data_IF_935137609826
#
_entry.id   IF_935137609826
#
_cell.length_a   1.000
_cell.length_b   1.000
_cell.length_c   1.000
_cell.angle_alpha   90.00
_cell.angle_beta   90.00
_cell.angle_gamma   90.00
#
_symmetry.space_group_name_H-M   'P 1'
#
loop_
_entity.id
_entity.type
_entity.pdbx_description
1 polymer ?
#
# COMPACT_ATOMS: atom_id res chain seq x y z
N UNK A 1 3.14 -15.23 -5.03
CA UNK A 1 3.61 -13.92 -5.98
C UNK A 1 3.92 -13.26 -4.65
N UNK A 2 4.65 -12.22 -4.59
CA UNK A 2 5.02 -11.35 -3.26
C UNK A 2 4.47 -10.92 -3.21
N UNK A 3 3.74 -10.52 -2.08
CA UNK A 3 2.72 -9.82 -1.37
C UNK A 3 3.03 -8.58 -1.61
N UNK A 4 2.46 -7.58 -2.20
CA UNK A 4 2.76 -6.42 -2.48
C UNK A 4 2.13 -5.51 -1.53
N UNK A 5 2.60 -4.22 -1.28
CA UNK A 5 2.18 -3.37 -0.26
C UNK A 5 0.29 -3.44 -0.68
N UNK A 6 -0.08 -3.08 -0.20
CA UNK A 6 -1.96 -3.09 -0.40
C UNK A 6 -1.98 -2.20 -1.70
N UNK A 7 -1.92 -0.75 -1.75
CA UNK A 7 -1.44 0.05 -2.62
C UNK A 7 -1.22 -0.63 -4.05
N UNK A 8 -0.08 -1.17 -4.26
CA UNK A 8 0.75 -1.58 -5.09
C UNK A 8 0.05 -2.95 -5.45
N UNK A 9 -0.25 -3.56 -5.24
CA UNK A 9 -1.30 -4.83 -5.28
C UNK A 9 -2.24 -4.23 -5.79
N UNK A 10 -3.25 -3.66 -5.95
CA UNK A 10 -4.98 -2.53 -6.16
C UNK A 10 -3.94 -2.19 -7.16
N UNK A 11 -2.84 -1.30 -7.65
CA UNK A 11 -2.53 -0.44 -8.73
C UNK A 11 -1.80 -1.72 -9.71
N UNK A 12 -1.44 -2.62 -9.35
CA UNK A 12 -0.70 -4.03 -10.39
C UNK A 12 -2.14 -4.60 -11.15
N UNK A 13 -2.78 -4.62 -10.15
CA UNK A 13 -4.41 -5.70 -10.86
C UNK A 13 -4.66 -5.15 -12.47
N UNK A 14 -4.78 -6.57 -13.25
CA UNK A 14 -5.58 -6.55 -14.35
C UNK A 14 -6.47 -5.91 -14.64
N UNK A 15 -7.03 -5.45 -15.30
CA UNK A 15 -8.51 -4.55 -15.42
C UNK A 15 -10.05 -5.64 -15.18
N UNK A 16 -9.92 -6.74 -15.08
CA UNK A 16 -10.62 -7.52 -15.22
C UNK A 16 -11.09 -8.13 -13.31
N UNK A 17 -9.57 -7.91 -12.74
CA UNK A 17 -9.38 -8.48 -11.76
C UNK A 17 -9.52 -7.04 -10.41
N UNK A 18 -9.69 -5.67 -11.04
CA UNK A 18 -10.28 -3.96 -10.55
C UNK A 18 -11.46 -4.73 -10.21
N UNK A 19 -12.19 -5.00 -11.38
CA UNK A 19 -14.01 -4.88 -11.49
C UNK A 19 -14.11 -6.02 -10.60
N UNK A 20 -13.60 -7.18 -10.78
CA UNK A 20 -14.06 -8.27 -9.16
C UNK A 20 -13.31 -7.37 -8.04
N UNK A 21 -12.46 -7.13 -7.62
CA UNK A 21 -12.17 -6.06 -6.92
C UNK A 21 -13.34 -5.51 -6.42
N UNK A 22 -13.10 -4.23 -7.30
CA UNK A 22 -14.56 -3.43 -7.00
C UNK A 22 -15.82 -3.34 -6.86
N UNK A 23 -16.63 -4.96 -6.79
CA UNK A 23 -17.56 -5.40 -6.88
C UNK A 23 -17.54 -6.22 -5.38
N UNK A 24 -16.60 -6.75 -4.76
CA UNK A 24 -16.35 -7.20 -3.44
C UNK A 24 -16.11 -6.64 -2.44
N UNK A 25 -15.10 -4.95 -3.06
CA UNK A 25 -15.78 -3.66 -1.75
C UNK A 25 -16.97 -2.75 -2.22
N UNK A 26 -17.58 -2.95 -3.15
CA UNK A 26 -18.77 -2.61 -2.97
C UNK A 26 -20.16 -2.91 -2.00
N UNK A 27 -19.56 -4.50 -2.26
CA UNK A 27 -20.76 -5.20 -1.50
C UNK A 27 -20.30 -4.96 0.15
N UNK A 28 -19.23 -4.98 0.44
CA UNK A 28 -19.06 -4.84 2.03
C UNK A 28 -19.84 -3.93 2.49
N UNK A 29 -19.90 -2.56 1.14
CA UNK A 29 -20.23 -1.20 2.06
C UNK A 29 -22.04 -1.54 2.66
N UNK A 30 -22.28 -0.58 3.38
CA UNK A 30 -23.83 -0.58 3.72
C UNK A 30 -24.84 0.21 2.73
N UNK A 31 -26.03 -0.10 2.77
CA UNK A 31 -26.92 0.78 2.20
C UNK A 31 -27.12 0.48 0.54
N UNK A 32 -26.52 -0.70 0.38
CA UNK A 32 -27.08 -1.54 -1.02
C UNK A 32 -27.85 -2.49 -0.82
N UNK A 33 -28.88 -2.70 -1.87
CA UNK A 33 -29.57 -3.85 -1.98
C UNK A 33 -28.90 -5.43 -2.27
N UNK A 34 -28.20 -4.61 -3.83
CA UNK A 34 -27.34 -5.69 -4.65
C UNK A 34 -26.33 -5.16 -5.39
N UNK A 35 -25.52 -5.91 -5.16
CA UNK A 35 -24.28 -5.41 -6.18
C UNK A 35 -23.34 -6.48 -7.30
N UNK A 36 -23.86 -5.95 -8.78
CA UNK A 36 -23.55 -6.89 -9.60
C UNK A 36 -22.76 -6.10 -10.32
N UNK A 37 -21.58 -7.55 -10.97
CA UNK A 37 -20.69 -6.73 -12.37
C UNK A 37 -21.05 -7.04 -13.15
N UNK A 38 -20.98 -6.16 -13.66
CA UNK A 38 -20.96 -6.53 -15.59
C UNK A 38 -19.82 -6.64 -16.44
N UNK A 39 -19.91 -7.71 -17.54
CA UNK A 39 -18.63 -7.75 -18.26
C UNK A 39 -18.98 -8.24 -19.45
N UNK A 40 -18.62 -8.30 -20.90
CA UNK A 40 -18.72 -8.78 -21.63
C UNK A 40 -19.39 -7.49 -22.88
N UNK A 41 -19.50 -7.85 -23.70
CA UNK A 41 -20.26 -7.09 -24.96
C UNK A 41 -22.10 -6.87 -24.61
N UNK A 42 -22.35 -5.99 -23.92
CA UNK A 42 -23.66 -5.20 -23.75
C UNK A 42 -23.97 -4.85 -22.31
N UNK A 43 -22.40 -4.27 -21.93
CA UNK A 43 -22.37 -4.06 -20.29
C UNK A 43 -23.09 -2.23 -20.65
N UNK A 44 -22.92 -1.59 -21.62
CA UNK A 44 -23.81 -0.02 -22.26
C UNK A 44 -22.97 0.59 -20.94
N UNK A 45 -21.47 0.38 -20.32
CA UNK A 45 -21.04 1.16 -19.39
C UNK A 45 -21.22 1.23 -18.30
N UNK A 46 -21.62 -0.29 -17.89
CA UNK A 46 -21.70 -0.66 -16.50
C UNK A 46 -20.39 -1.12 -16.18
N UNK A 47 -19.79 -1.43 -15.25
CA UNK A 47 -18.67 -2.32 -15.17
C UNK A 47 -19.06 -2.96 -13.29
N UNK A 48 -19.22 -1.86 -12.77
CA UNK A 48 -19.82 -2.54 -11.56
C UNK A 48 -21.24 -1.92 -10.72
N UNK A 49 -22.21 -2.39 -10.50
CA UNK A 49 -23.91 -1.43 -10.22
C UNK A 49 -23.55 -1.64 -8.58
N UNK A 50 -23.93 -0.61 -7.96
CA UNK A 50 -24.52 -0.93 -6.56
C UNK A 50 -25.92 -0.20 -6.25
N UNK A 51 -26.86 -1.41 -5.95
CA UNK A 51 -28.63 -1.04 -6.80
C UNK A 51 -29.18 -0.43 -5.08
N UNK A 52 -29.43 0.80 -4.85
CA UNK A 52 -30.18 0.96 -3.81
C UNK A 52 -31.56 0.38 -3.21
N UNK A 53 -32.00 0.03 -4.17
CA UNK A 53 -33.58 -0.98 -3.69
C UNK A 53 -33.81 -1.94 -4.82
N UNK A 54 -34.96 -2.98 -4.26
CA UNK A 54 -35.38 -4.10 -5.26
C UNK A 54 -35.61 -3.19 -6.96
N UNK A 55 -36.23 -2.06 -7.13
CA UNK A 55 -36.34 -1.63 -8.30
C UNK A 55 -35.42 -1.61 -9.13
N UNK A 56 -33.41 -1.84 -9.16
CA UNK A 56 -32.69 -2.15 -9.41
C UNK A 56 -32.51 -0.77 -10.42
N UNK A 57 -32.53 -0.91 -11.94
CA UNK A 57 -32.21 0.31 -12.89
C UNK A 57 -33.52 0.88 -12.86
N UNK A 58 -34.36 0.34 -12.76
CA UNK A 58 -35.76 1.24 -12.41
C UNK A 58 -35.80 2.31 -11.35
N UNK A 59 -34.71 2.19 -10.56
CA UNK A 59 -34.74 3.18 -8.81
C UNK A 59 -33.37 3.62 -9.34
N UNK A 60 -32.79 4.29 -8.11
CA UNK A 60 -31.54 4.69 -7.31
C UNK A 60 -30.41 3.29 -7.54
N UNK A 61 -29.33 3.61 -8.08
CA UNK A 61 -28.30 2.96 -8.29
C UNK A 61 -27.03 3.52 -8.54
N UNK A 62 -25.76 3.24 -8.10
CA UNK A 62 -25.06 3.86 -8.42
C UNK A 62 -23.77 3.42 -9.39
N UNK A 63 -23.06 3.34 -10.37
CA UNK A 63 -22.01 2.99 -11.42
C UNK A 63 -20.63 3.23 -10.78
N UNK A 64 -19.88 2.22 -10.61
CA UNK A 64 -18.68 2.09 -10.49
C UNK A 64 -17.62 1.58 -12.03
N UNK A 65 -17.34 2.68 -12.51
CA UNK A 65 -16.87 2.57 -13.77
C UNK A 65 -15.32 1.84 -13.13
N UNK A 66 -15.00 1.10 -14.02
CA UNK A 66 -13.54 0.78 -13.23
C UNK A 66 -12.40 1.28 -14.59
N UNK A 67 -11.24 1.88 -14.22
CA UNK A 67 -10.29 1.85 -15.16
C UNK A 67 -8.53 1.94 -14.53
N UNK A 68 -8.47 0.55 -14.73
CA UNK A 68 -7.12 0.33 -14.69
C UNK A 68 -6.44 0.39 -16.23
N UNK A 69 -5.42 1.45 -15.99
CA UNK A 69 -4.47 2.26 -16.58
C UNK A 69 -3.23 2.00 -15.98
N UNK A 70 -2.15 1.88 -16.73
CA UNK A 70 -0.52 2.70 -17.09
C UNK A 70 -0.36 3.44 -16.10
N UNK A 71 -1.38 4.62 -16.28
CA UNK A 71 -1.61 6.14 -15.88
C UNK A 71 -2.61 6.58 -15.86
N UNK A 72 -2.98 7.49 -15.09
CA UNK A 72 -4.12 8.39 -15.21
C UNK A 72 -5.05 8.24 -15.90
N UNK A 73 -5.98 8.58 -16.09
CA UNK A 73 -7.51 8.38 -16.49
C UNK A 73 -7.73 9.57 -18.13
N UNK A 74 -7.09 9.41 -18.81
CA UNK A 74 -7.32 10.36 -19.69
C UNK A 74 -8.48 10.99 -20.25
N UNK A 75 -8.43 12.38 -20.65
CA UNK A 75 -9.71 13.21 -20.62
C UNK A 75 -11.03 12.90 -21.41
N UNK A 76 -10.55 12.39 -22.83
CA UNK A 76 -11.28 11.61 -23.91
C UNK A 76 -11.82 10.51 -23.07
N UNK A 77 -11.31 9.65 -22.23
CA UNK A 77 -11.55 8.57 -22.08
C UNK A 77 -12.73 8.94 -20.70
N UNK A 78 -12.29 9.53 -19.75
CA UNK A 78 -13.45 9.97 -19.07
C UNK A 78 -14.52 10.67 -19.27
N UNK A 79 -14.69 11.13 -20.08
CA UNK A 79 -15.81 12.29 -21.04
C UNK A 79 -16.65 11.02 -21.54
N UNK A 80 -15.44 10.26 -22.67
CA UNK A 80 -16.50 9.25 -23.42
C UNK A 80 -17.24 8.33 -21.98
N UNK A 81 -16.66 7.93 -21.52
CA UNK A 81 -17.40 7.19 -20.33
C UNK A 81 -19.11 7.65 -19.51
N UNK A 82 -18.30 8.74 -19.20
CA UNK A 82 -19.63 9.56 -18.51
C UNK A 82 -20.99 9.71 -19.92
N UNK A 83 -20.13 9.88 -21.55
CA UNK A 83 -21.17 9.99 -22.40
C UNK A 83 -21.76 8.91 -22.35
N UNK A 84 -21.22 7.84 -22.71
CA UNK A 84 -21.57 6.34 -23.09
C UNK A 84 -22.67 5.76 -21.78
N UNK A 85 -22.64 6.33 -20.61
CA UNK A 85 -23.70 6.24 -19.71
C UNK A 85 -24.66 7.18 -19.72
N UNK A 86 -24.75 8.12 -20.15
CA UNK A 86 -25.95 8.74 -20.25
C UNK A 86 -26.51 8.66 -21.89
N UNK A 87 -25.90 8.30 -22.43
CA UNK A 87 -26.76 8.28 -23.93
C UNK A 87 -27.79 6.64 -23.27
N UNK A 88 -26.81 5.61 -23.25
CA UNK A 88 -27.79 4.39 -22.71
C UNK A 88 -28.83 4.48 -21.60
N UNK A 89 -28.78 5.58 -20.58
CA UNK A 89 -29.76 5.95 -19.72
C UNK A 89 -30.56 6.98 -20.75
N UNK A 90 -30.66 7.56 -21.50
CA UNK A 90 -31.32 8.60 -22.32
C UNK A 90 -31.98 7.41 -23.02
N UNK A 91 -31.38 6.28 -23.75
CA UNK A 91 -32.39 5.30 -24.79
C UNK A 91 -32.88 4.15 -23.63
N UNK A 92 -33.16 4.99 -22.57
CA UNK A 92 -34.52 4.02 -21.96
C UNK A 92 -34.18 2.90 -21.35
N UNK A 93 -32.90 1.98 -21.31
CA UNK A 93 -32.20 0.87 -21.00
C UNK A 93 -31.80 0.79 -19.55
N UNK A 94 -31.60 1.76 -18.66
CA UNK A 94 -31.75 1.97 -17.61
C UNK A 94 -31.88 3.85 -17.11
N UNK A 95 -32.22 3.74 -15.48
CA UNK A 95 -32.36 5.16 -15.25
C UNK A 95 -30.83 5.85 -14.97
N UNK A 96 -30.55 7.14 -15.33
CA UNK A 96 -29.60 7.90 -14.83
C UNK A 96 -28.91 7.51 -13.98
N UNK A 97 -27.75 7.02 -13.04
CA UNK A 97 -27.09 6.80 -11.71
C UNK A 97 -27.13 8.18 -10.95
N UNK A 98 -27.38 7.87 -9.13
CA UNK A 98 -27.84 8.42 -8.84
C UNK A 98 -25.98 8.87 -8.39
N UNK A 99 -24.99 8.39 -8.31
CA UNK A 99 -23.69 8.44 -8.43
C UNK A 99 -23.22 7.69 -9.37
N UNK A 100 -21.61 8.40 -9.87
CA UNK A 100 -20.71 8.10 -10.96
C UNK A 100 -19.68 8.04 -10.19
N UNK A 101 -18.60 7.04 -10.35
CA UNK A 101 -17.67 7.32 -9.66
C UNK A 101 -16.74 6.45 -10.41
N UNK A 102 -15.63 6.94 -10.91
CA UNK A 102 -14.38 6.49 -11.56
C UNK A 102 -13.21 5.49 -10.66
N UNK A 103 -13.82 4.46 -10.76
CA UNK A 103 -12.37 3.68 -9.94
C UNK A 103 -11.76 3.48 -10.25
N UNK A 104 -10.46 4.30 -9.98
CA UNK A 104 -9.57 4.85 -10.88
C UNK A 104 -8.00 4.57 -10.01
N UNK A 105 -7.53 3.66 -9.63
CA UNK A 105 -6.50 3.55 -8.85
C UNK A 105 -5.64 4.26 -8.86
N UNK A 106 -4.84 4.82 -10.21
CA UNK A 106 -3.93 5.83 -10.35
C UNK A 106 -4.70 7.09 -10.90
N UNK A 107 -6.02 7.08 -10.15
CA UNK A 107 -6.25 8.68 -10.11
C UNK A 107 -6.93 9.08 -12.01
N UNK A 108 -6.98 10.25 -12.05
CA UNK A 108 -7.44 10.90 -13.23
C UNK A 108 -6.43 11.68 -13.83
N UNK A 109 -6.07 12.40 -14.96
CA UNK A 109 -5.01 13.67 -15.10
C UNK A 109 -6.37 14.80 -14.57
N UNK A 110 -5.23 16.22 -14.05
CA UNK A 110 -5.22 17.08 -13.63
C UNK A 110 -6.77 18.01 -14.33
N UNK A 111 -6.45 17.89 -15.22
CA UNK A 111 -7.84 18.41 -16.60
C UNK A 111 -9.25 18.36 -16.02
N UNK A 112 -9.23 16.35 -16.43
CA UNK A 112 -10.47 15.83 -15.48
C UNK A 112 -11.06 16.32 -14.53
N UNK A 113 -9.64 15.95 -13.23
CA UNK A 113 -9.90 16.82 -11.77
C UNK A 113 -10.37 17.71 -11.58
N UNK A 114 -9.97 18.93 -12.13
CA UNK A 114 -10.59 20.03 -12.31
C UNK A 114 -11.94 20.33 -12.87
N UNK A 115 -12.48 19.81 -13.67
CA UNK A 115 -13.98 19.39 -14.12
C UNK A 115 -14.68 18.71 -12.98
N UNK A 116 -14.37 17.31 -12.49
CA UNK A 116 -14.95 17.06 -11.43
C UNK A 116 -14.78 17.77 -10.26
N UNK A 117 -14.32 18.76 -9.96
CA UNK A 117 -14.26 20.08 -8.79
C UNK A 117 -15.20 20.76 -9.14
N UNK A 118 -15.90 21.04 -10.24
CA UNK A 118 -16.98 21.86 -11.00
C UNK A 118 -17.64 21.64 -11.79
N UNK A 119 -18.91 20.83 -11.32
CA UNK A 119 -19.80 20.37 -11.96
C UNK A 119 -20.48 21.06 -13.36
N UNK A 120 -20.45 22.44 -13.04
CA UNK A 120 -21.03 22.98 -14.67
C UNK A 120 -19.67 23.25 -15.36
N UNK A 121 -18.47 23.06 -15.30
CA UNK A 121 -17.83 23.12 -16.10
C UNK A 121 -17.43 21.67 -17.01
N UNK A 122 -17.81 20.78 -15.81
CA UNK A 122 -17.33 18.93 -16.12
C UNK A 122 -18.98 18.80 -17.50
N UNK A 123 -20.10 19.39 -16.85
CA UNK A 123 -21.48 19.30 -18.12
C UNK A 123 -20.81 20.55 -19.57
N UNK A 124 -19.81 21.42 -19.44
CA UNK A 124 -20.01 21.91 -20.71
C UNK A 124 -18.83 21.13 -21.34
N UNK A 125 -17.68 20.74 -20.77
CA UNK A 125 -17.18 20.22 -21.37
C UNK A 125 -17.43 18.96 -22.04
N UNK A 126 -18.09 17.91 -21.46
CA UNK A 126 -18.87 16.57 -21.89
C UNK A 126 -19.76 17.19 -23.73
N UNK A 127 -20.07 18.62 -23.42
CA UNK A 127 -21.18 18.62 -24.45
C UNK A 127 -20.16 19.24 -25.54
N UNK A 128 -19.48 20.32 -25.38
CA UNK A 128 -18.36 20.88 -26.17
C UNK A 128 -17.45 20.02 -27.05
N UNK A 129 -17.21 18.73 -26.00
CA UNK A 129 -16.51 17.81 -26.91
C UNK A 129 -16.94 16.39 -27.16
N UNK A 130 -18.43 16.46 -27.44
CA UNK A 130 -19.32 15.12 -27.56
C UNK A 130 -18.68 14.75 -28.96
N UNK A 131 -18.31 15.30 -30.08
CA UNK A 131 -18.50 14.60 -31.35
C UNK A 131 -16.72 13.85 -31.34
N UNK A 132 -15.69 14.40 -30.76
CA UNK A 132 -14.99 13.97 -30.89
C UNK A 132 -14.10 13.02 -29.59
N UNK A 133 -14.94 13.03 -28.28
CA UNK A 133 -14.80 12.24 -27.49
C UNK A 133 -15.43 11.07 -26.95
N UNK A 134 -17.19 10.90 -27.52
CA UNK A 134 -18.34 10.26 -27.16
C UNK A 134 -18.93 9.92 -28.43
N UNK A 135 -19.22 10.78 -29.51
CA UNK A 135 -19.90 10.25 -30.20
C UNK A 135 -19.70 8.81 -31.01
N UNK A 136 -18.41 8.78 -31.31
CA UNK A 136 -17.18 7.76 -32.15
C UNK A 136 -17.18 6.42 -30.99
N UNK A 137 -16.74 6.46 -29.78
CA UNK A 137 -16.79 5.50 -28.77
C UNK A 137 -17.40 4.68 -28.11
N UNK A 138 -18.68 5.58 -27.96
CA UNK A 138 -19.82 4.90 -27.20
C UNK A 138 -20.69 3.21 -27.90
N UNK A 139 -20.60 3.21 -28.92
CA UNK A 139 -20.87 1.97 -29.64
C UNK A 139 -19.82 1.94 -30.69
N UNK A 140 -19.44 0.68 -31.40
CA UNK A 140 -18.95 0.28 -33.10
C UNK A 140 -19.81 -0.33 -33.80
N UNK A 141 -21.30 0.77 -33.44
CA UNK A 141 -21.94 0.25 -34.56
C UNK A 141 -22.46 1.60 -35.19
N UNK A 142 -22.14 3.18 -34.70
CA UNK A 142 -22.83 4.07 -35.35
C UNK A 142 -22.32 5.03 -34.91
N UNK A 143 -21.82 5.94 -35.32
CA UNK A 143 -21.65 7.57 -34.91
C UNK A 143 -22.83 7.86 -33.88
N UNK A 144 -23.05 8.31 -32.52
CA UNK A 144 -23.66 9.23 -31.86
C UNK A 144 -23.87 10.56 -32.08
N UNK A 145 -24.55 11.23 -32.58
CA UNK A 145 -24.89 12.71 -33.15
C UNK A 145 -25.63 13.12 -31.28
N UNK A 146 -25.02 14.21 -31.17
CA UNK A 146 -25.39 14.88 -29.82
C UNK A 146 -26.91 15.77 -30.48
N UNK A 147 -28.24 14.80 -30.63
CA UNK A 147 -29.45 15.28 -30.86
C UNK A 147 -30.21 16.40 -29.50
N UNK A 148 -30.98 17.21 -30.06
CA UNK A 148 -31.51 18.05 -29.25
C UNK A 148 -31.96 17.43 -27.85
N UNK A 149 -32.82 16.28 -28.18
CA UNK A 149 -32.95 15.41 -26.89
C UNK A 149 -32.23 15.00 -25.90
N UNK A 150 -30.93 14.39 -26.86
CA UNK A 150 -29.79 13.72 -26.09
C UNK A 150 -29.33 15.17 -25.12
N UNK A 151 -29.06 15.99 -25.75
CA UNK A 151 -28.30 16.94 -25.31
C UNK A 151 -29.16 17.98 -23.91
N UNK A 152 -30.73 17.85 -24.08
CA UNK A 152 -31.41 18.57 -23.13
C UNK A 152 -31.54 17.22 -22.02
N UNK A 153 -31.41 16.04 -21.69
CA UNK A 153 -31.17 15.25 -21.06
C UNK A 153 -29.80 15.05 -20.06
N UNK A 154 -28.62 15.46 -20.56
CA UNK A 154 -27.52 15.49 -20.28
C UNK A 154 -27.65 16.55 -19.86
N UNK A 155 -28.05 17.66 -19.97
CA UNK A 155 -27.96 19.36 -19.08
C UNK A 155 -28.69 18.80 -18.03
N UNK A 156 -29.61 18.42 -17.97
CA UNK A 156 -30.54 17.92 -16.71
C UNK A 156 -30.16 16.89 -15.69
N UNK A 157 -28.87 16.00 -15.92
CA UNK A 157 -28.13 15.44 -14.86
C UNK A 157 -27.88 16.39 -14.13
N UNK A 158 -27.67 16.03 -13.24
CA UNK A 158 -26.85 16.61 -11.81
C UNK A 158 -25.18 15.98 -11.90
N UNK A 159 -24.50 16.93 -12.48
CA UNK A 159 -22.90 15.89 -12.80
C UNK A 159 -22.18 16.62 -11.28
N UNK A 160 -22.65 16.93 -9.91
CA UNK A 160 -22.43 16.80 -8.80
C UNK A 160 -21.70 15.13 -8.50
N UNK A 161 -22.58 14.38 -9.14
CA UNK A 161 -22.96 13.19 -8.56
C UNK A 161 -21.50 12.14 -9.23
N UNK A 162 -20.62 12.84 -9.75
CA UNK A 162 -19.34 12.30 -10.74
C UNK A 162 -18.74 12.19 -9.53
N UNK A 163 -17.82 11.81 -9.00
CA UNK A 163 -16.62 11.14 -8.18
C UNK A 163 -15.73 10.65 -8.56
N UNK A 164 -14.00 10.32 -8.22
CA UNK A 164 -12.99 9.71 -8.48
C UNK A 164 -12.84 8.69 -7.21
N UNK A 165 -12.71 7.70 -7.22
CA UNK A 165 -12.24 6.73 -6.52
C UNK A 165 -10.50 6.06 -6.50
N UNK A 166 -9.35 6.77 -6.02
CA UNK A 166 -8.31 6.66 -6.12
C UNK A 166 -7.71 5.23 -5.11
N UNK A 167 -6.83 4.51 -5.34
CA UNK A 167 -5.77 3.81 -4.42
C UNK A 167 -6.45 4.22 -3.04
N UNK A 168 -5.89 5.37 -2.46
CA UNK A 168 -5.88 5.82 -1.44
C UNK A 168 -7.65 5.66 -0.95
N UNK A 169 -8.40 6.76 -1.76
CA UNK A 169 -9.81 6.33 -1.00
C UNK A 169 -10.11 4.78 -0.57
N UNK A 170 -10.11 3.77 -1.55
CA UNK A 170 -10.18 2.24 -1.35
C UNK A 170 -9.67 2.21 -0.23
N UNK A 171 -8.29 2.17 0.09
CA UNK A 171 -7.67 1.84 1.36
C UNK A 171 -7.94 2.43 2.54
N UNK A 172 -8.66 4.10 2.48
CA UNK A 172 -8.92 4.64 3.93
C UNK A 172 -10.27 4.36 4.16
N UNK A 173 -11.03 3.50 3.23
CA UNK A 173 -12.23 3.00 3.16
C UNK A 173 -12.45 1.90 4.21
N UNK A 174 -13.80 1.81 4.60
CA UNK A 174 -13.60 0.61 6.28
C UNK A 174 -13.69 -0.77 4.81
N UNK A 175 -14.75 -0.50 3.82
CA UNK A 175 -14.47 -1.97 3.24
C UNK A 175 -13.35 -2.35 2.46
N UNK A 176 -12.48 -1.41 2.19
CA UNK A 176 -11.58 -1.47 1.53
C UNK A 176 -10.23 -2.07 2.40
N UNK A 177 -10.27 -1.69 3.65
CA UNK A 177 -9.56 -2.13 4.66
C UNK A 177 -9.91 -3.81 5.13
N UNK A 178 -11.35 -3.91 4.87
CA UNK A 178 -11.32 -5.23 5.59
C UNK A 178 -10.95 -6.20 4.22
N UNK A 179 -11.22 -5.92 3.34
CA UNK A 179 -10.69 -6.49 2.02
C UNK A 179 -9.40 -7.39 1.51
N UNK A 180 -8.77 -5.49 2.49
CA UNK A 180 -7.42 -5.56 2.19
C UNK A 180 -6.60 -6.74 3.71
N UNK A 181 -7.31 -6.44 4.56
CA UNK A 181 -6.87 -7.19 5.98
C UNK A 181 -7.66 -9.37 5.05
N UNK A 182 -8.35 -9.57 4.51
CA UNK A 182 -8.67 -10.80 4.12
C UNK A 182 -7.78 -11.11 3.38
N UNK A 183 -7.58 -10.26 2.40
CA UNK A 183 -6.42 -10.95 1.18
C UNK A 183 -5.01 -10.45 1.56
N UNK A 184 -4.68 -10.21 2.77
CA UNK A 184 -3.51 -10.10 3.50
C UNK A 184 -3.53 -10.97 4.64
N UNK A 185 -3.92 -11.70 5.08
CA UNK A 185 -4.22 -12.47 6.27
C UNK A 185 -3.43 -13.40 6.25
N UNK A 186 -2.63 -13.99 4.84
CA UNK A 186 -1.79 -14.95 4.33
C UNK A 186 -0.46 -14.18 4.98
N UNK A 187 0.39 -15.19 5.68
CA UNK A 187 1.48 -14.62 6.68
C UNK A 187 2.22 -14.10 5.27
N UNK A 188 3.02 -13.21 5.21
CA UNK A 188 4.15 -13.14 4.32
C UNK A 188 5.11 -14.18 3.51
N UNK A 189 5.74 -14.20 2.36
CA UNK A 189 6.98 -14.82 2.01
C UNK A 189 8.03 -14.58 2.83
N UNK A 190 8.86 -15.85 3.25
CA UNK A 190 10.05 -15.42 4.32
C UNK A 190 10.98 -14.47 3.55
N UNK A 191 11.77 -13.47 4.15
CA UNK A 191 12.36 -12.57 4.12
C UNK A 191 13.63 -13.60 3.78
N UNK A 192 14.51 -13.25 2.67
CA UNK A 192 16.11 -13.31 2.04
C UNK A 192 17.10 -13.19 3.64
N UNK A 193 17.92 -14.19 3.57
CA UNK A 193 19.21 -13.68 4.41
C UNK A 193 19.30 -12.54 3.58
N UNK A 194 20.29 -12.04 4.73
CA UNK A 194 21.02 -10.89 4.37
C UNK A 194 22.45 -11.48 4.21
N UNK A 195 23.02 -10.32 3.12
CA UNK A 195 24.57 -10.90 2.72
C UNK A 195 25.34 -9.67 3.47
N UNK A 196 26.54 -10.36 4.45
CA UNK A 196 27.26 -8.93 4.68
C UNK A 196 28.61 -8.70 3.85
N UNK A 197 28.21 -7.41 3.45
CA UNK A 197 29.81 -6.50 2.71
C UNK A 197 31.05 -6.83 2.99
N UNK A 198 32.10 -7.19 2.22
CA UNK A 198 33.27 -7.37 2.58
C UNK A 198 34.20 -6.41 3.33
N UNK A 199 33.85 -5.25 3.24
CA UNK A 199 34.33 -4.17 3.82
C UNK A 199 32.53 -3.56 4.94
N UNK A 200 33.44 -2.74 5.97
CA UNK A 200 32.60 -2.35 6.69
C UNK A 200 31.85 -1.20 5.45
N UNK A 201 30.21 -1.19 5.78
CA UNK A 201 29.64 0.23 5.06
C UNK A 201 28.94 1.20 6.13
N UNK A 202 29.15 2.31 5.69
CA UNK A 202 28.33 3.73 6.62
C UNK A 202 27.33 3.09 7.73
N UNK A 203 26.62 2.48 7.24
CA UNK A 203 25.16 1.96 7.87
C UNK A 203 25.50 1.21 8.87
N UNK A 204 26.56 0.58 8.94
CA UNK A 204 26.10 -0.07 10.09
C UNK A 204 27.81 0.45 10.80
N UNK A 205 28.52 1.13 10.69
CA UNK A 205 29.31 1.91 11.71
C UNK A 205 28.65 2.84 13.34
N UNK A 206 27.82 3.28 13.04
CA UNK A 206 27.53 3.53 14.31
C UNK A 206 27.39 2.28 15.56
N UNK A 207 26.42 1.24 15.59
CA UNK A 207 26.46 -0.03 16.44
C UNK A 207 28.15 -0.43 16.19
N UNK A 208 28.44 -0.52 15.20
CA UNK A 208 29.86 -0.87 15.21
C UNK A 208 30.62 -0.46 16.25
N UNK A 209 31.11 0.67 16.20
CA UNK A 209 31.64 2.03 16.64
C UNK A 209 31.40 1.71 18.61
N UNK A 210 30.12 1.52 18.56
CA UNK A 210 29.99 1.75 20.13
C UNK A 210 29.79 0.07 20.69
N UNK A 211 31.14 -0.98 19.41
CA UNK A 211 31.19 -2.50 19.78
C UNK A 211 32.51 -2.21 20.20
N UNK A 212 32.93 -1.23 19.33
CA UNK A 212 34.61 -0.87 19.34
C UNK A 212 35.07 -0.43 20.53
N UNK A 213 34.39 0.80 21.33
CA UNK A 213 34.29 1.28 22.42
C UNK A 213 34.18 0.09 23.58
N UNK A 214 33.31 -0.95 23.57
CA UNK A 214 33.10 -1.53 24.50
C UNK A 214 33.98 -3.06 24.75
N UNK A 215 34.61 -3.39 23.64
CA UNK A 215 35.52 -3.97 23.47
C UNK A 215 36.94 -3.50 24.40
N UNK A 216 37.18 -2.19 23.64
CA UNK A 216 38.44 -1.24 24.52
C UNK A 216 37.93 -1.02 25.68
N UNK A 217 36.78 -0.72 26.27
CA UNK A 217 36.24 -1.06 27.68
C UNK A 217 36.76 -2.29 28.63
N UNK A 218 36.70 -2.94 27.67
CA UNK A 218 36.60 -4.54 28.31
C UNK A 218 38.25 -5.04 28.33
N UNK A 219 39.09 -4.47 27.98
CA UNK A 219 40.29 -5.26 27.64
C UNK A 219 40.96 -4.24 28.38
N UNK A 220 40.52 -3.14 28.58
CA UNK A 220 41.61 -2.13 29.13
C UNK A 220 42.45 -1.34 27.94
N UNK A 221 42.00 -1.17 26.53
CA UNK A 221 42.79 -0.88 25.38
C UNK A 221 41.98 -0.27 24.45
N UNK A 222 42.89 0.66 23.70
CA UNK A 222 41.87 1.47 22.61
C UNK A 222 42.23 0.36 21.34
N UNK A 223 40.71 -0.06 20.40
CA UNK A 223 41.17 -0.56 19.05
C UNK A 223 40.51 0.68 18.56
N UNK A 224 41.29 1.37 17.45
CA UNK A 224 40.99 2.18 16.82
C UNK A 224 40.18 1.84 15.57
N UNK A 225 39.87 0.90 14.99
CA UNK A 225 39.45 0.19 13.96
C UNK A 225 38.92 -1.00 14.30
N UNK A 226 38.21 -1.26 13.02
CA UNK A 226 37.57 -2.99 12.45
C UNK A 226 38.97 -3.92 12.54
N UNK A 227 39.74 -3.47 11.88
CA UNK A 227 40.92 -4.10 11.62
C UNK A 227 41.78 -4.27 12.80
N UNK A 228 41.95 -3.84 14.10
CA UNK A 228 42.60 -4.39 15.00
C UNK A 228 41.64 -5.59 15.46
N UNK A 229 40.50 -5.34 15.46
CA UNK A 229 39.48 -6.34 15.94
C UNK A 229 40.18 -7.78 15.12
N UNK A 230 39.95 -7.75 13.74
CA UNK A 230 39.86 -9.11 13.17
C UNK A 230 41.04 -9.76 13.29
N UNK A 231 41.93 -9.76 13.92
CA UNK A 231 42.87 -10.44 14.81
C UNK A 231 42.86 -11.15 16.23
N UNK A 232 41.58 -10.34 16.95
CA UNK A 232 41.45 -10.71 18.50
C UNK A 232 40.51 -12.36 18.60
N UNK A 233 41.57 -12.81 19.40
CA UNK A 233 40.75 -14.42 19.72
C UNK A 233 39.08 -14.23 19.71
N UNK A 234 38.58 -13.22 20.91
CA UNK A 234 37.57 -12.84 21.24
C UNK A 234 36.37 -12.45 20.39
N UNK A 235 36.81 -10.74 20.24
CA UNK A 235 36.47 -9.79 19.65
C UNK A 235 36.37 -9.87 18.18
N UNK A 236 36.97 -10.43 17.74
CA UNK A 236 37.35 -10.51 16.05
C UNK A 236 35.59 -11.68 15.42
N UNK A 237 35.46 -13.14 15.96
CA UNK A 237 34.67 -13.77 15.68
C UNK A 237 33.04 -13.33 16.23
N UNK A 238 33.33 -12.30 17.34
CA UNK A 238 32.07 -11.66 18.02
C UNK A 238 31.43 -10.66 16.70
N UNK A 239 32.30 -10.16 16.78
CA UNK A 239 32.21 -8.84 15.65
C UNK A 239 31.39 -8.77 14.44
N UNK A 240 32.16 -10.29 13.76
CA UNK A 240 31.35 -11.32 12.64
C UNK A 240 29.96 -11.42 12.80
N UNK A 241 29.61 -11.85 13.82
CA UNK A 241 28.61 -12.41 13.77
C UNK A 241 27.36 -11.14 14.30
N UNK A 242 28.34 -10.31 14.79
CA UNK A 242 26.85 -9.09 14.96
C UNK A 242 26.71 -8.47 14.01
N UNK A 243 27.94 -8.58 12.41
CA UNK A 243 27.84 -8.01 11.32
C UNK A 243 26.90 -8.95 10.79
N UNK A 244 26.60 -10.17 11.09
CA UNK A 244 25.86 -11.31 10.03
C UNK A 244 24.40 -10.79 10.73
N UNK A 245 24.31 -10.53 12.08
CA UNK A 245 22.80 -9.98 12.61
C UNK A 245 22.62 -8.59 12.08
N UNK A 246 23.21 -7.75 11.73
CA UNK A 246 22.82 -6.51 10.96
C UNK A 246 22.24 -6.79 10.09
N UNK A 247 22.74 -7.53 9.23
CA UNK A 247 22.55 -7.33 7.75
C UNK A 247 21.31 -8.28 7.52
N UNK A 248 21.38 -9.51 8.55
CA UNK A 248 20.04 -10.12 8.45
C UNK A 248 18.92 -9.36 8.87
N UNK A 249 18.84 -9.01 9.92
CA UNK A 249 17.72 -7.42 10.20
C UNK A 249 17.65 -6.60 8.84
N UNK A 250 18.54 -6.12 8.60
CA UNK A 250 18.55 -4.92 7.59
C UNK A 250 17.46 -5.79 6.12
N UNK A 251 18.25 -6.71 6.00
CA UNK A 251 17.27 -7.68 4.64
C UNK A 251 15.87 -8.03 5.35
N UNK A 252 15.67 -8.14 6.03
CA UNK A 252 14.44 -8.61 6.50
C UNK A 252 13.28 -7.50 6.64
N UNK A 253 13.74 -5.95 7.23
CA UNK A 253 13.05 -5.15 7.51
C UNK A 253 12.65 -4.25 5.66
N UNK A 254 13.89 -4.07 4.94
CA UNK A 254 13.84 -3.72 3.49
C UNK A 254 12.73 -4.96 2.95
N UNK A 255 12.63 -6.39 2.65
CA UNK A 255 11.58 -6.68 2.29
C UNK A 255 10.36 -6.57 2.96
N UNK A 256 10.04 -6.82 4.15
CA UNK A 256 8.94 -6.37 4.51
C UNK A 256 8.36 -5.48 4.48
N UNK A 257 9.20 -3.98 4.42
CA UNK A 257 8.82 -2.48 4.31
C UNK A 257 8.48 -2.09 2.77
N UNK A 258 8.86 -3.36 2.15
CA UNK A 258 8.27 -3.31 0.67
C UNK A 258 7.27 -4.30 0.34
N UNK A 259 6.74 -5.15 0.90
CA UNK A 259 5.84 -6.04 0.66
C UNK A 259 4.98 -6.37 1.45
N UNK A 260 5.43 -5.57 2.80
CA UNK A 260 3.54 -5.45 3.83
C UNK A 260 3.16 -4.16 4.05
N UNK A 261 2.04 -3.59 5.24
CA UNK A 261 1.83 -2.47 5.77
C UNK A 261 3.13 -2.36 6.60
N UNK A 262 3.32 -1.08 6.86
CA UNK A 262 4.02 -0.82 7.51
C UNK A 262 4.12 -0.66 9.01
N UNK A 263 2.76 -0.78 9.44
CA UNK A 263 2.24 -1.05 10.62
C UNK A 263 2.65 -2.26 11.45
N UNK A 264 3.27 -3.40 10.68
CA UNK A 264 3.52 -4.95 11.22
C UNK A 264 5.06 -4.89 11.31
N UNK A 265 5.86 -4.26 10.52
CA UNK A 265 7.19 -3.59 11.26
C UNK A 265 7.21 -3.14 12.24
N UNK A 266 6.69 -1.96 12.72
CA UNK A 266 6.20 -1.24 13.79
C UNK A 266 6.31 -1.76 14.90
N UNK A 267 5.15 -2.52 14.52
CA UNK A 267 4.66 -3.55 15.81
C UNK A 267 5.77 -4.53 16.19
N UNK A 268 6.14 -5.25 15.28
CA UNK A 268 7.87 -6.23 15.63
C UNK A 268 8.41 -5.39 16.44
N UNK A 269 9.21 -3.74 15.89
CA UNK A 269 10.09 -3.56 16.30
C UNK A 269 9.72 -2.83 17.93
N UNK A 270 8.45 -2.70 17.83
CA UNK A 270 7.59 -2.11 18.70
C UNK A 270 7.79 -3.14 20.48
N UNK A 271 7.43 -4.33 19.42
CA UNK A 271 7.77 -5.60 20.75
C UNK A 271 8.93 -5.89 20.96
N UNK A 272 9.87 -5.87 19.94
CA UNK A 272 10.91 -6.23 20.31
C UNK A 272 12.03 -4.63 20.96
N UNK A 273 11.56 -3.46 21.04
CA UNK A 273 12.12 -2.69 22.01
C UNK A 273 11.47 -3.03 23.23
N UNK A 274 10.39 -2.71 23.14
CA UNK A 274 10.11 -3.17 24.83
C UNK A 274 10.68 -4.77 25.55
N UNK A 275 10.45 -5.40 24.92
CA UNK A 275 11.25 -7.17 25.40
C UNK A 275 12.38 -7.16 25.98
N UNK A 276 13.38 -6.06 24.84
CA UNK A 276 14.60 -5.92 25.89
C UNK A 276 15.22 -4.82 26.64
N UNK A 277 14.13 -3.73 26.77
CA UNK A 277 14.11 -2.54 27.64
C UNK A 277 14.68 -2.63 29.11
N UNK A 278 14.36 -3.87 30.06
CA UNK A 278 14.59 -3.85 31.14
C UNK A 278 16.13 -4.80 31.42
N UNK A 279 16.56 -5.87 30.11
CA UNK A 279 17.92 -6.03 30.25
C UNK A 279 18.91 -5.05 29.63
N UNK A 280 18.78 -4.05 28.96
CA UNK A 280 19.30 -3.08 28.25
C UNK A 280 19.80 -1.85 29.92
N UNK A 281 18.37 -1.64 30.64
CA UNK A 281 18.42 -0.84 31.64
C UNK A 281 19.35 -1.25 32.53
N UNK A 282 19.33 -2.73 32.92
CA UNK A 282 19.80 -3.44 33.87
C UNK A 282 21.40 -2.44 34.28
N UNK A 283 21.82 -2.93 35.54
CA UNK A 283 23.29 -2.87 35.94
C UNK A 283 23.84 -3.63 35.32
N UNK A 284 25.10 -2.85 34.25
CA UNK A 284 26.28 -4.14 34.14
C UNK A 284 27.74 -3.52 33.76
N UNK A 285 28.44 -4.73 34.10
CA UNK A 285 29.87 -4.59 34.43
C UNK A 285 30.65 -3.50 33.56
N UNK A 286 30.01 -3.66 32.50
CA UNK A 286 30.63 -3.19 31.12
C UNK A 286 29.59 -2.88 30.20
N UNK A 287 30.03 -2.45 29.16
CA UNK A 287 28.80 -2.04 28.01
C UNK A 287 28.90 -3.37 26.88
N UNK A 288 29.98 -4.49 26.86
CA UNK A 288 29.66 -5.28 26.19
C UNK A 288 28.91 -6.45 27.15
N UNK A 289 29.49 -6.98 27.80
CA UNK A 289 27.91 -7.19 29.16
C UNK A 289 26.83 -7.10 28.77
N UNK A 290 26.56 -5.32 28.78
CA UNK A 290 24.91 -4.63 28.72
C UNK A 290 24.51 -5.60 27.28
N UNK A 291 25.83 -4.94 25.82
CA UNK A 291 25.32 -5.96 24.63
C UNK A 291 24.85 -7.18 24.54
N UNK A 292 25.38 -8.10 25.50
CA UNK A 292 25.06 -9.41 25.59
C UNK A 292 24.03 -9.60 26.39
N UNK A 293 23.63 -9.02 27.21
CA UNK A 293 22.32 -9.43 28.17
C UNK A 293 21.44 -9.05 26.95
N UNK A 294 21.49 -7.87 26.24
CA UNK A 294 20.05 -8.10 25.49
C UNK A 294 20.28 -8.56 23.96
N UNK A 295 21.43 -9.23 23.57
CA UNK A 295 21.28 -9.89 22.72
C UNK A 295 20.76 -11.01 23.07
N UNK A 296 20.92 -11.70 24.58
CA UNK A 296 20.09 -13.07 24.85
C UNK A 296 19.22 -12.77 25.27
N UNK A 297 18.36 -11.51 25.42
CA UNK A 297 16.97 -11.27 25.76
C UNK A 297 16.47 -11.09 24.52
N UNK A 298 16.92 -11.01 23.16
CA UNK A 298 16.22 -10.76 21.81
C UNK A 298 16.04 -12.03 21.32
N UNK A 299 17.04 -12.94 21.91
CA UNK A 299 17.27 -14.36 21.02
C UNK A 299 15.73 -14.72 21.61
N UNK A 300 14.68 -14.53 22.85
CA UNK A 300 13.62 -15.04 23.43
C UNK A 300 12.62 -13.98 23.53
N UNK A 301 12.47 -13.02 22.89
CA UNK A 301 11.57 -12.23 22.62
C UNK A 301 10.32 -13.20 21.82
N UNK A 302 8.94 -12.92 22.29
CA UNK A 302 8.17 -13.81 21.65
C UNK A 302 7.41 -12.31 21.28
N UNK A 303 7.87 -11.72 19.52
CA UNK A 303 6.55 -11.20 19.33
C UNK A 303 5.32 -11.22 18.37
N UNK A 304 4.71 -10.26 18.29
CA UNK A 304 3.10 -10.41 18.18
C UNK A 304 3.39 -10.19 16.65
N UNK A 305 1.83 -10.07 16.09
CA UNK A 305 1.63 -9.65 14.22
C UNK A 305 2.08 -10.49 13.62
N UNK A 306 1.91 -10.10 12.09
CA UNK A 306 2.15 -10.84 11.04
C UNK A 306 3.89 -11.81 10.82
N UNK A 307 4.46 -10.40 10.96
CA UNK A 307 6.08 -11.22 11.07
C UNK A 307 6.41 -11.41 11.79
N UNK A 308 6.02 -11.93 13.09
CA UNK A 308 6.58 -12.45 13.93
C UNK A 308 7.31 -14.17 14.07
N UNK A 309 6.62 -15.03 13.05
CA UNK A 309 7.19 -16.38 12.48
C UNK A 309 7.96 -16.13 11.54
N UNK A 310 8.58 -15.50 11.19
CA UNK A 310 9.57 -14.90 10.06
C UNK A 310 11.01 -14.11 10.82
N UNK A 311 10.34 -13.51 11.84
CA UNK A 311 11.86 -13.37 12.87
C UNK A 311 12.64 -14.12 13.49
N UNK A 312 13.49 -14.28 12.70
CA UNK A 312 14.26 -15.87 13.15
C UNK A 312 15.48 -14.85 14.44
N UNK A 313 16.10 -15.30 14.81
CA UNK A 313 16.78 -14.88 16.13
C UNK A 313 18.00 -14.28 15.67
N UNK A 314 18.92 -13.96 14.64
CA UNK A 314 19.42 -13.53 13.87
C UNK A 314 18.97 -11.91 13.69
N UNK A 315 17.67 -11.65 13.38
CA UNK A 315 16.98 -11.09 12.99
C UNK A 315 16.66 -9.80 13.97
N UNK A 316 15.95 -10.57 15.15
CA UNK A 316 15.90 -10.34 16.19
C UNK A 316 16.58 -9.38 16.96
N UNK A 317 17.97 -9.62 17.32
CA UNK A 317 19.03 -9.42 17.46
C UNK A 317 19.67 -8.20 16.84
N UNK A 318 19.39 -8.24 15.37
CA UNK A 318 19.83 -7.67 14.63
C UNK A 318 19.24 -6.10 14.99
N UNK A 319 18.28 -6.30 15.03
CA UNK A 319 16.80 -5.20 14.98
C UNK A 319 17.59 -4.22 16.47
N UNK A 320 17.82 -4.81 17.27
CA UNK A 320 18.63 -4.31 18.47
C UNK A 320 20.04 -3.48 17.57
N UNK A 321 20.79 -4.01 17.63
CA UNK A 321 21.78 -3.14 16.19
C UNK A 321 21.59 -1.79 15.41
N UNK A 322 20.16 -1.94 14.52
CA UNK A 322 19.29 -0.75 14.63
C UNK A 322 19.12 0.17 15.34
N UNK A 323 18.35 -0.32 16.76
CA UNK A 323 18.14 0.84 17.80
C UNK A 323 19.58 1.36 18.43
N UNK A 324 20.20 0.70 18.22
CA UNK A 324 21.72 1.04 18.40
C UNK A 324 22.40 2.29 17.61
N UNK A 325 21.83 2.28 16.36
CA UNK A 325 22.10 3.37 15.19
C UNK A 325 21.00 4.33 15.42
N UNK A 326 19.85 4.31 16.02
CA UNK A 326 19.08 4.82 16.11
C UNK A 326 19.12 5.73 17.70
N UNK A 327 19.95 5.86 18.11
CA UNK A 327 19.99 6.02 19.96
C UNK A 327 19.03 5.97 20.54
N UNK A 328 18.34 4.81 19.84
CA UNK A 328 17.50 4.02 21.55
C UNK A 328 17.77 2.99 22.13
N UNK A 329 19.23 2.21 22.00
CA UNK A 329 19.98 1.58 22.43
C UNK A 329 21.12 1.47 22.33
N UNK A 330 21.63 2.41 23.23
CA UNK A 330 22.95 2.81 23.41
C UNK A 330 23.49 1.57 24.12
N UNK A 331 24.39 0.80 23.75
CA UNK A 331 25.19 -0.12 24.09
C UNK A 331 26.83 0.95 25.35
N UNK A 332 27.05 1.66 24.81
CA UNK A 332 27.89 2.72 26.10
C UNK A 332 27.08 3.64 26.91
N UNK A 333 26.70 3.93 28.06
CA UNK A 333 26.20 5.20 28.69
C UNK A 333 27.02 6.13 28.75
N UNK A 334 27.30 7.33 28.46
CA UNK A 334 27.94 8.17 28.57
C UNK A 334 28.25 8.73 29.73
#
# INVERSE_FOLDING_TARGET
>A
MPLLHPERYIVALPADELEKFAREWASLKKGYFEVERFSGAGDMGRDVVGYLSKQRHEGDWHNYQCKQYGKAVPLNVGLGEIGKILYFAHEGEFTAPAKFYFVAPKGVVRTLRTYISKPSELKKALIDNWDDYCAKTITKKKTIALTTELKKFIEAWDFSNVSVISVDVMLADAAGKILMAKKFAESPDPAPKGVVPGTIEDREMPYVQQLLDAYSERDSKLYPDHSAIAKHVDHGPHLVMQRERFFDADAFTRFYRDNTMTEEIDLLRNDMLHGVAEAHGAVHPDALTRANAVMQQAANVQPSGALAKHARVPVKQGICHHFANEGKLKWRKK
#
